data_IF_318921984093
#
_entry.id   IF_318921984093
#
_cell.length_a   1.000
_cell.length_b   1.000
_cell.length_c   1.000
_cell.angle_alpha   90.00
_cell.angle_beta   90.00
_cell.angle_gamma   90.00
#
_symmetry.space_group_name_H-M   'P 1'
#
loop_
_entity.id
_entity.type
_entity.pdbx_description
1 polymer ?
#
# COMPACT_ATOMS: atom_id res chain seq x y z
N UNK A 1 23.72 -28.99 1.73
CA UNK A 1 23.63 -27.54 2.08
C UNK A 1 22.09 -27.55 2.96
N UNK A 2 22.58 -26.97 4.27
CA UNK A 2 21.29 -27.15 5.10
C UNK A 2 19.96 -26.28 4.35
N UNK A 3 19.04 -26.64 4.93
CA UNK A 3 17.44 -26.57 4.28
C UNK A 3 17.28 -24.69 4.67
N UNK A 4 16.47 -24.00 3.84
CA UNK A 4 16.68 -22.60 3.86
C UNK A 4 15.05 -22.61 4.60
N UNK A 5 15.05 -21.77 5.86
CA UNK A 5 13.49 -21.93 6.43
C UNK A 5 12.91 -21.23 5.67
N UNK A 6 11.35 -21.62 5.86
CA UNK A 6 10.67 -20.78 4.94
C UNK A 6 9.22 -20.93 6.16
N UNK A 7 8.57 -19.42 5.93
CA UNK A 7 7.11 -19.18 6.72
C UNK A 7 6.58 -18.48 6.34
N UNK A 8 4.91 -18.67 6.12
CA UNK A 8 4.06 -17.97 6.03
C UNK A 8 4.82 -16.23 6.61
N UNK A 9 3.80 -15.03 6.27
CA UNK A 9 4.31 -13.91 6.25
C UNK A 9 3.11 -12.87 5.99
N UNK A 10 2.65 -12.28 7.19
CA UNK A 10 1.01 -11.44 6.91
C UNK A 10 1.79 -10.08 7.09
N UNK A 11 1.67 -9.01 6.33
CA UNK A 11 1.78 -7.83 6.59
C UNK A 11 0.75 -7.18 6.25
N UNK A 12 -0.13 -6.90 7.61
CA UNK A 12 -1.53 -6.37 7.14
C UNK A 12 -1.24 -5.15 8.38
N UNK A 13 -2.13 -3.51 7.75
CA UNK A 13 -2.26 -2.65 8.60
C UNK A 13 -3.23 -1.44 7.76
N UNK A 14 -4.39 -1.00 8.56
CA UNK A 14 -5.16 -0.16 8.20
C UNK A 14 -4.73 1.17 7.53
N UNK A 15 -4.74 1.60 6.36
CA UNK A 15 -4.65 2.55 6.63
C UNK A 15 -5.53 3.80 6.19
N UNK A 16 -5.61 4.80 7.08
CA UNK A 16 -6.72 5.88 7.06
C UNK A 16 -6.35 7.57 6.07
N UNK A 17 -7.41 7.41 5.58
CA UNK A 17 -6.86 8.63 4.69
C UNK A 17 -8.13 9.24 4.31
N UNK A 18 -8.06 11.12 5.30
CA UNK A 18 -8.77 11.91 4.56
C UNK A 18 -9.19 12.24 3.07
N UNK A 19 -10.25 12.66 3.04
CA UNK A 19 -10.48 13.03 1.32
C UNK A 19 -10.31 14.53 1.18
N UNK A 20 -10.30 15.44 0.59
CA UNK A 20 -10.52 16.74 0.01
C UNK A 20 -12.03 16.98 -0.48
N UNK A 21 -12.77 18.29 -0.32
CA UNK A 21 -13.82 18.08 -0.92
C UNK A 21 -14.47 17.68 -2.16
N UNK A 22 -13.13 17.41 -3.39
CA UNK A 22 -13.92 16.68 -4.29
C UNK A 22 -13.78 15.24 -4.48
N UNK A 23 -13.09 14.42 -3.82
CA UNK A 23 -13.02 12.88 -3.44
C UNK A 23 -14.01 12.33 -2.86
N UNK A 24 -14.69 13.38 -1.85
CA UNK A 24 -15.55 13.48 -0.56
C UNK A 24 -16.71 13.31 -1.50
N UNK A 25 -17.36 14.12 -2.38
CA UNK A 25 -17.93 14.49 -3.07
C UNK A 25 -18.78 13.41 -4.27
N UNK A 26 -17.18 12.94 -4.84
CA UNK A 26 -17.34 11.59 -5.75
C UNK A 26 -17.98 10.42 -5.04
N UNK A 27 -16.95 10.14 -3.91
CA UNK A 27 -17.34 9.08 -3.17
C UNK A 27 -18.46 8.87 -2.49
N UNK A 28 -18.84 10.08 -2.26
CA UNK A 28 -20.26 10.17 -1.30
C UNK A 28 -21.45 10.20 -2.52
N UNK A 29 -21.20 10.29 -4.05
CA UNK A 29 -22.33 10.32 -5.27
C UNK A 29 -22.26 8.69 -5.23
N UNK A 30 -21.49 8.08 -5.76
CA UNK A 30 -21.11 6.69 -5.85
C UNK A 30 -22.21 6.32 -4.91
N UNK A 31 -22.91 6.36 -3.48
CA UNK A 31 -23.37 5.51 -2.52
C UNK A 31 -24.45 6.13 -2.54
N UNK A 32 -24.72 7.23 -3.92
CA UNK A 32 -26.13 7.96 -4.43
C UNK A 32 -26.25 7.06 -5.27
N UNK A 33 -25.22 6.90 -6.06
CA UNK A 33 -25.57 5.84 -7.66
C UNK A 33 -25.46 7.20 -8.80
N UNK A 34 -24.60 8.53 -8.46
CA UNK A 34 -24.11 9.33 -8.73
C UNK A 34 -22.56 9.27 -9.16
N UNK A 35 -22.45 9.39 -10.34
CA UNK A 35 -20.79 9.45 -10.95
C UNK A 35 -20.63 10.82 -11.01
N UNK A 36 -19.56 11.37 -10.39
CA UNK A 36 -19.62 12.69 -10.64
C UNK A 36 -17.83 12.63 -11.25
N UNK A 37 -17.98 13.66 -12.52
CA UNK A 37 -16.02 14.29 -12.78
C UNK A 37 -15.97 15.75 -11.96
N UNK A 38 -14.42 16.35 -12.70
CA UNK A 38 -14.53 17.64 -11.91
C UNK A 38 -14.04 18.36 -13.62
N UNK A 39 -14.33 19.42 -13.68
CA UNK A 39 -13.60 20.17 -14.90
C UNK A 39 -12.61 21.33 -14.97
N UNK A 40 -11.89 20.94 -16.10
CA UNK A 40 -10.72 21.76 -15.26
C UNK A 40 -10.35 23.01 -16.35
N UNK A 41 -9.91 23.88 -16.30
CA UNK A 41 -9.97 25.58 -16.69
C UNK A 41 -10.05 25.23 -18.37
N UNK A 42 -9.74 23.97 -19.06
CA UNK A 42 -9.67 23.67 -20.42
C UNK A 42 -10.58 23.35 -20.73
N UNK A 43 -11.70 22.89 -19.73
CA UNK A 43 -12.90 22.85 -20.28
C UNK A 43 -13.87 21.11 -20.07
N UNK A 44 -12.08 20.31 -19.95
CA UNK A 44 -12.27 18.77 -20.07
C UNK A 44 -12.75 18.21 -18.39
N UNK A 45 -13.41 17.07 -18.42
CA UNK A 45 -14.26 16.11 -17.53
C UNK A 45 -13.47 15.10 -16.87
N UNK A 46 -12.61 15.38 -15.51
CA UNK A 46 -12.11 14.38 -15.37
C UNK A 46 -12.56 13.08 -14.23
N UNK A 47 -12.71 12.52 -14.45
CA UNK A 47 -13.12 10.92 -13.77
C UNK A 47 -12.31 9.74 -13.54
N UNK A 48 -11.32 9.41 -12.44
CA UNK A 48 -12.22 9.94 -11.21
C UNK A 48 -12.05 11.44 -10.69
N UNK A 49 -12.67 12.29 -10.27
CA UNK A 49 -11.99 13.32 -9.91
C UNK A 49 -11.09 13.87 -8.77
N UNK A 50 -10.31 15.06 -9.21
CA UNK A 50 -9.21 15.34 -8.62
C UNK A 50 -9.29 16.87 -7.55
N UNK A 51 -8.89 16.81 -6.69
CA UNK A 51 -8.45 18.06 -6.04
C UNK A 51 -7.48 19.71 -7.13
N UNK A 52 -7.01 18.99 -7.63
CA UNK A 52 -5.78 20.07 -8.32
C UNK A 52 -5.41 19.50 -10.03
N UNK A 53 -5.58 20.32 -10.78
CA UNK A 53 -5.43 20.09 -12.38
C UNK A 53 -3.72 19.76 -12.33
N UNK A 54 -3.47 18.45 -13.11
CA UNK A 54 -2.48 17.70 -13.20
C UNK A 54 -1.78 18.54 -13.64
N UNK A 55 -1.99 19.08 -14.98
CA UNK A 55 -1.58 20.05 -16.06
C UNK A 55 -0.86 21.37 -15.36
N UNK A 56 -1.91 21.95 -15.02
CA UNK A 56 -1.69 23.41 -14.14
C UNK A 56 -1.28 23.53 -12.34
N UNK A 57 -1.76 22.32 -12.12
CA UNK A 57 -1.81 22.38 -10.24
C UNK A 57 -2.93 23.55 -9.52
N UNK A 58 -3.80 24.04 -10.67
CA UNK A 58 -4.56 24.80 -10.14
C UNK A 58 -5.55 23.81 -9.48
N UNK A 59 -6.48 24.66 -8.27
CA UNK A 59 -7.76 23.73 -7.54
C UNK A 59 -8.25 23.54 -8.28
N UNK A 60 -9.24 22.25 -8.30
CA UNK A 60 -10.61 22.32 -8.87
C UNK A 60 -11.47 22.10 -8.13
N UNK A 61 -12.87 22.64 -8.31
CA UNK A 61 -14.01 22.02 -7.69
C UNK A 61 -15.19 22.53 -8.42
N UNK A 62 -14.87 22.51 -9.81
CA UNK A 62 -16.62 22.54 -10.93
C UNK A 62 -16.72 20.99 -11.00
N UNK A 63 -17.79 20.74 -10.38
CA UNK A 63 -18.20 19.23 -10.59
C UNK A 63 -19.43 19.09 -10.97
N UNK A 64 -19.01 18.04 -12.10
CA UNK A 64 -20.42 17.68 -12.97
C UNK A 64 -20.47 16.42 -13.27
N UNK A 65 -21.96 15.91 -13.04
CA UNK A 65 -22.47 14.41 -13.30
C UNK A 65 -22.46 14.12 -14.34
N UNK A 66 -21.68 12.81 -14.58
CA UNK A 66 -21.53 11.91 -15.83
C UNK A 66 -21.92 11.05 -15.83
N UNK A 67 -22.38 10.50 -16.98
CA UNK A 67 -23.61 8.98 -17.23
C UNK A 67 -22.69 7.82 -16.47
N UNK A 68 -23.55 6.72 -16.37
CA UNK A 68 -23.35 5.77 -15.61
C UNK A 68 -22.86 4.92 -16.67
N UNK A 69 -22.74 5.00 -18.01
CA UNK A 69 -22.55 4.43 -19.00
C UNK A 69 -20.73 4.70 -19.74
N UNK A 70 -20.67 3.89 -20.53
CA UNK A 70 -19.50 4.30 -21.35
C UNK A 70 -18.72 3.61 -22.05
N UNK A 71 -17.19 3.43 -23.13
CA UNK A 71 -16.90 2.45 -23.46
C UNK A 71 -15.61 2.19 -23.02
N UNK A 72 -15.30 0.51 -23.14
CA UNK A 72 -13.80 0.46 -22.91
C UNK A 72 -12.93 1.05 -23.95
N UNK A 73 -11.52 1.46 -23.40
CA UNK A 73 -10.77 1.92 -23.84
C UNK A 73 -9.55 1.27 -23.74
N UNK A 74 -9.81 0.20 -23.13
CA UNK A 74 -8.27 -1.18 -23.09
C UNK A 74 -8.47 -1.75 -21.95
N UNK A 75 -8.38 -3.22 -21.74
CA UNK A 75 -8.35 -3.88 -21.00
C UNK A 75 -7.51 -5.02 -20.71
N UNK A 76 -7.41 -5.92 -19.49
CA UNK A 76 -6.07 -7.01 -19.52
C UNK A 76 -7.60 -8.14 -18.75
N UNK A 77 -7.13 -9.18 -19.13
CA UNK A 77 -7.65 -10.33 -18.73
C UNK A 77 -7.36 -11.09 -17.28
N UNK A 78 -7.76 -11.08 -16.06
CA UNK A 78 -7.42 -11.93 -15.10
C UNK A 78 -7.86 -12.90 -15.27
N UNK A 79 -7.50 -14.19 -15.47
CA UNK A 79 -7.90 -15.68 -15.32
C UNK A 79 -7.91 -16.26 -13.82
N UNK A 80 -6.95 -15.53 -12.96
CA UNK A 80 -7.00 -16.28 -11.54
C UNK A 80 -7.35 -15.50 -10.27
N UNK A 81 -8.58 -14.67 -10.03
CA UNK A 81 -8.65 -13.64 -8.98
C UNK A 81 -7.86 -14.01 -7.51
N UNK A 82 -7.10 -13.45 -7.02
CA UNK A 82 -6.80 -13.38 -5.57
C UNK A 82 -7.77 -13.19 -4.46
N UNK A 83 -7.87 -13.10 -3.28
CA UNK A 83 -8.21 -13.44 -2.36
C UNK A 83 -8.13 -11.05 -2.07
N UNK A 84 -9.21 -10.83 -1.90
CA UNK A 84 -9.54 -8.63 -1.81
C UNK A 84 -9.59 -8.20 -3.11
N UNK A 85 -9.59 -9.28 -4.40
CA UNK A 85 -10.05 -8.70 -5.55
C UNK A 85 -11.24 -8.37 -5.47
N UNK A 86 -12.19 -7.34 -6.30
CA UNK A 86 -13.51 -7.10 -6.94
C UNK A 86 -14.18 -8.14 -7.02
N UNK A 87 -13.93 -9.41 -7.88
CA UNK A 87 -14.77 -10.46 -8.31
C UNK A 87 -14.22 -11.48 -7.74
N UNK A 88 -14.59 -12.72 -7.27
CA UNK A 88 -14.56 -13.85 -6.82
C UNK A 88 -14.34 -15.03 -8.20
N UNK A 89 -14.96 -14.69 -9.55
CA UNK A 89 -14.88 -15.24 -10.42
C UNK A 89 -13.72 -14.67 -11.47
N UNK A 90 -12.97 -15.68 -12.76
CA UNK A 90 -12.81 -14.50 -13.58
C UNK A 90 -13.03 -13.59 -14.35
N UNK A 91 -12.39 -12.19 -14.51
CA UNK A 91 -13.04 -10.90 -15.21
C UNK A 91 -11.92 -10.02 -15.83
N UNK A 92 -12.51 -9.01 -16.53
CA UNK A 92 -11.45 -8.06 -17.29
C UNK A 92 -10.93 -7.04 -15.97
N UNK A 93 -9.70 -6.51 -15.87
CA UNK A 93 -9.38 -4.85 -15.60
C UNK A 93 -9.97 -4.53 -16.53
N UNK A 94 -10.68 -2.85 -16.94
CA UNK A 94 -10.63 -2.63 -17.52
C UNK A 94 -10.66 -0.68 -17.53
N UNK A 95 -10.07 0.47 -18.64
CA UNK A 95 -10.55 1.12 -18.12
C UNK A 95 -11.52 1.72 -19.35
N UNK A 96 -12.74 2.38 -18.73
CA UNK A 96 -13.49 2.72 -19.30
C UNK A 96 -13.81 4.42 -19.14
N UNK A 97 -14.20 5.05 -20.30
CA UNK A 97 -14.18 6.48 -20.63
C UNK A 97 -16.02 6.68 -20.46
N UNK A 98 -16.41 6.86 -19.31
CA UNK A 98 -18.09 7.22 -19.47
C UNK A 98 -18.29 8.83 -20.28
N UNK A 99 -19.42 8.26 -20.58
CA UNK A 99 -20.22 9.22 -21.52
C UNK A 99 -20.24 10.80 -20.40
N UNK A 100 -19.76 11.64 -21.23
CA UNK A 100 -19.56 12.90 -20.68
C UNK A 100 -17.99 13.00 -19.85
N UNK A 101 -17.19 12.26 -19.60
CA UNK A 101 -16.36 12.05 -19.65
C UNK A 101 -14.88 12.14 -20.30
N UNK A 102 -13.76 13.12 -20.33
CA UNK A 102 -12.63 12.94 -20.90
C UNK A 102 -11.14 12.02 -20.68
N UNK A 103 -11.38 11.53 -19.64
CA UNK A 103 -10.46 10.58 -18.89
C UNK A 103 -11.42 9.31 -18.93
N UNK A 104 -10.01 8.06 -18.55
CA UNK A 104 -11.11 6.71 -18.43
C UNK A 104 -10.47 6.38 -17.21
N UNK A 105 -11.75 5.48 -16.32
CA UNK A 105 -11.87 5.28 -14.95
C UNK A 105 -11.55 3.78 -14.72
N UNK A 106 -10.34 3.01 -14.23
CA UNK A 106 -10.20 1.92 -14.15
C UNK A 106 -11.19 1.32 -13.14
N UNK A 107 -11.75 0.43 -13.65
CA UNK A 107 -12.48 -0.67 -12.76
C UNK A 107 -12.93 -2.33 -13.44
N UNK A 108 -13.24 -3.11 -12.73
CA UNK A 108 -13.36 -4.36 -13.11
C UNK A 108 -14.76 -4.76 -14.52
N UNK A 109 -14.72 -5.54 -15.28
CA UNK A 109 -15.95 -5.76 -16.20
C UNK A 109 -16.24 -7.36 -16.14
N UNK A 110 -17.62 -7.84 -15.70
CA UNK A 110 -17.68 -8.94 -15.48
C UNK A 110 -17.94 -9.34 -17.07
N UNK A 111 -17.30 -10.61 -17.14
CA UNK A 111 -17.74 -11.09 -19.02
C UNK A 111 -17.30 -12.30 -18.50
N UNK A 112 -18.09 -13.34 -19.15
CA UNK A 112 -18.08 -15.06 -19.49
C UNK A 112 -16.43 -15.77 -19.90
N UNK A 113 -15.60 -14.51 -20.28
CA UNK A 113 -14.55 -14.92 -21.33
C UNK A 113 -13.56 -13.84 -21.72
N UNK A 114 -12.21 -14.25 -21.80
CA UNK A 114 -11.75 -13.06 -22.75
C UNK A 114 -12.20 -12.62 -24.08
N UNK A 115 -12.96 -13.81 -24.26
CA UNK A 115 -13.13 -13.53 -25.97
C UNK A 115 -14.44 -12.46 -26.27
N UNK A 116 -15.23 -12.29 -25.46
CA UNK A 116 -16.29 -11.56 -25.21
C UNK A 116 -16.07 -9.85 -24.50
N UNK A 117 -14.71 -9.69 -24.46
CA UNK A 117 -13.86 -8.49 -24.30
C UNK A 117 -13.52 -7.61 -25.55
N UNK A 118 -13.58 -6.77 -25.64
CA UNK A 118 -13.12 -5.93 -26.41
C UNK A 118 -13.36 -4.44 -26.81
N UNK A 119 -12.18 -3.83 -27.02
CA UNK A 119 -12.09 -1.89 -27.26
C UNK A 119 -12.90 -2.12 -27.89
N UNK A 120 -13.52 -0.61 -27.68
CA UNK A 120 -14.81 0.09 -27.95
C UNK A 120 -16.02 -1.08 -27.74
N UNK A 121 -16.38 -1.81 -26.83
CA UNK A 121 -17.88 -1.78 -26.75
C UNK A 121 -18.02 -1.35 -25.31
N UNK A 122 -19.48 -1.08 -25.18
CA UNK A 122 -20.37 -0.49 -24.55
C UNK A 122 -20.37 -1.07 -23.32
N UNK A 123 -20.59 -0.37 -22.33
CA UNK A 123 -20.53 -0.86 -21.02
C UNK A 123 -21.41 0.23 -20.05
N UNK A 124 -21.90 -0.09 -19.20
CA UNK A 124 -22.81 0.40 -17.87
C UNK A 124 -22.34 -0.06 -16.29
N UNK A 125 -22.18 1.18 -15.30
CA UNK A 125 -22.00 0.43 -14.45
C UNK A 125 -23.10 -0.04 -13.48
N UNK A 126 -22.79 -1.58 -12.77
CA UNK A 126 -23.62 -2.50 -11.82
C UNK A 126 -23.61 -1.71 -10.43
N UNK A 127 -24.17 -1.37 -10.13
CA UNK A 127 -24.19 -0.39 -8.44
C UNK A 127 -23.92 -2.02 -8.05
N UNK A 128 -23.22 -2.04 -6.30
CA UNK A 128 -23.35 -3.02 -5.41
C UNK A 128 -24.56 -2.45 -4.66
N UNK A 129 -24.99 -3.39 -3.65
CA UNK A 129 -26.20 -3.79 -3.67
C UNK A 129 -26.76 -2.78 -1.60
N UNK A 130 -24.98 -3.17 -1.52
CA UNK A 130 -24.66 -2.37 -0.15
C UNK A 130 -24.13 -1.04 -1.00
N UNK A 131 -24.08 -0.13 -0.28
CA UNK A 131 -22.89 1.11 -0.48
C UNK A 131 -22.49 2.03 0.25
N UNK A 132 -21.58 2.08 0.64
CA UNK A 132 -20.70 2.87 2.15
C UNK A 132 -19.83 4.17 1.84
N UNK A 133 -20.28 5.06 0.34
CA UNK A 133 -18.86 5.49 -0.28
C UNK A 133 -17.84 5.67 -0.34
N UNK A 134 -17.47 4.54 -1.11
CA UNK A 134 -16.45 3.88 -1.74
C UNK A 134 -16.73 3.59 -3.43
N UNK A 135 -15.03 3.40 -3.84
CA UNK A 135 -14.95 2.67 -5.31
C UNK A 135 -16.13 1.25 -5.42
N UNK A 136 -15.87 0.65 -4.64
CA UNK A 136 -16.78 -0.91 -4.50
C UNK A 136 -18.02 -0.48 -4.80
N UNK A 137 -18.74 0.51 -4.37
CA UNK A 137 -20.46 0.78 -4.90
C UNK A 137 -20.30 0.67 -6.14
N UNK A 138 -19.69 1.10 -7.36
CA UNK A 138 -19.76 -0.01 -8.69
C UNK A 138 -19.03 -1.30 -8.24
N UNK A 139 -20.01 -2.47 -8.30
CA UNK A 139 -19.64 -3.76 -7.96
C UNK A 139 -18.80 -4.04 -9.44
N UNK A 140 -19.19 -3.99 -10.50
CA UNK A 140 -18.37 -4.02 -11.71
C UNK A 140 -18.97 -3.51 -12.40
N UNK A 141 -18.56 -3.23 -14.07
CA UNK A 141 -18.84 -2.60 -15.56
C UNK A 141 -19.40 -4.01 -15.81
N UNK A 142 -20.84 -4.08 -16.94
CA UNK A 142 -21.01 -5.58 -17.94
C UNK A 142 -21.85 -4.35 -18.84
N UNK A 143 -21.74 -5.31 -20.10
CA UNK A 143 -22.15 -5.31 -21.48
C UNK A 143 -23.49 -4.48 -21.38
N UNK A 144 -23.81 -3.76 -22.40
CA UNK A 144 -24.71 -2.93 -22.37
C UNK A 144 -25.69 -3.97 -23.66
N UNK A 145 -26.59 -4.69 -23.31
CA UNK A 145 -27.71 -5.65 -24.47
C UNK A 145 -28.00 -4.63 -25.34
N UNK A 146 -27.22 -5.07 -26.69
CA UNK A 146 -27.95 -4.39 -27.95
C UNK A 146 -27.45 -3.48 -28.73
N UNK A 147 -26.72 -3.24 -28.20
CA UNK A 147 -25.36 -2.53 -29.54
C UNK A 147 -24.20 -3.62 -30.67
N UNK A 148 -24.89 -4.30 -31.68
CA UNK A 148 -24.77 -5.19 -32.68
C UNK A 148 -23.46 -4.11 -33.37
N UNK A 149 -22.23 -4.42 -32.93
CA UNK A 149 -20.76 -3.41 -33.51
C UNK A 149 -20.98 -3.59 -34.98
N UNK A 150 -21.72 -2.30 -35.26
CA UNK A 150 -21.15 -1.70 -36.92
C UNK A 150 -20.01 -2.03 -37.45
N UNK A 151 -19.39 -3.17 -38.14
CA UNK A 151 -18.58 -2.72 -38.84
C UNK A 151 -19.06 -1.96 -39.87
N UNK A 152 -18.68 -0.73 -39.57
CA UNK A 152 -18.95 0.28 -41.01
C UNK A 152 -17.85 0.96 -41.34
N UNK A 153 -17.70 0.45 -42.99
CA UNK A 153 -17.09 1.54 -43.55
C UNK A 153 -17.13 2.91 -43.62
N UNK A 154 -16.05 3.60 -43.51
CA UNK A 154 -16.27 4.98 -43.68
C UNK A 154 -16.47 5.30 -45.02
N UNK A 155 -18.03 5.50 -45.42
CA UNK A 155 -18.49 6.69 -46.13
C UNK A 155 -19.56 7.86 -46.11
N UNK A 156 -18.82 8.84 -46.63
CA UNK A 156 -18.80 10.19 -46.29
C UNK A 156 -20.29 10.57 -47.02
N UNK A 157 -21.52 10.61 -46.13
CA UNK A 157 -22.45 12.10 -46.48
C UNK A 157 -23.10 13.14 -45.47
N UNK A 158 -23.21 14.03 -45.94
CA UNK A 158 -23.60 15.08 -45.25
C UNK A 158 -25.07 15.25 -44.35
N UNK A 159 -24.72 16.14 -43.59
CA UNK A 159 -26.02 16.37 -42.71
C UNK A 159 -27.23 16.84 -43.67
N UNK A 160 -28.52 16.55 -43.23
CA UNK A 160 -29.73 17.11 -42.96
C UNK A 160 -30.62 16.94 -41.98
N UNK A 161 -31.08 18.25 -41.46
CA UNK A 161 -31.92 18.61 -39.90
C UNK A 161 -33.02 17.34 -40.24
N UNK A 162 -33.49 16.67 -38.51
CA UNK A 162 -34.52 15.94 -38.32
C UNK A 162 -34.17 15.72 -36.39
N UNK A 163 -35.51 16.52 -36.32
CA UNK A 163 -36.04 16.80 -35.07
C UNK A 163 -36.24 15.70 -33.86
N UNK A 164 -35.85 16.16 -33.30
CA UNK A 164 -36.05 15.34 -31.42
C UNK A 164 -37.30 15.39 -31.16
N UNK A 165 -37.35 13.42 -30.89
CA UNK A 165 -38.70 13.16 -30.20
C UNK A 165 -38.65 13.37 -29.05
N UNK A 166 -39.38 13.76 -28.09
CA UNK A 166 -39.01 13.97 -26.46
C UNK A 166 -39.96 13.17 -26.12
N UNK A 167 -39.06 11.83 -25.76
CA UNK A 167 -40.29 11.23 -24.52
C UNK A 167 -39.84 10.95 -22.94
N UNK A 168 -39.60 12.44 -22.48
CA UNK A 168 -40.33 11.70 -20.77
C UNK A 168 -39.60 10.86 -20.21
N UNK A 169 -38.37 11.52 -19.52
CA UNK A 169 -37.93 11.04 -18.07
C UNK A 169 -38.41 11.74 -16.89
N UNK A 170 -38.73 10.89 -16.10
CA UNK A 170 -39.36 11.53 -14.81
C UNK A 170 -38.36 12.65 -14.34
N UNK A 171 -38.77 14.02 -14.12
CA UNK A 171 -37.98 15.20 -13.12
C UNK A 171 -37.69 14.93 -12.29
N UNK A 172 -35.88 14.89 -11.83
CA UNK A 172 -35.82 14.74 -10.58
C UNK A 172 -36.17 16.09 -9.82
N UNK A 173 -36.59 16.15 -8.52
CA UNK A 173 -37.31 17.29 -7.69
C UNK A 173 -35.90 18.38 -7.81
N UNK A 174 -36.15 19.79 -7.16
CA UNK A 174 -35.77 20.97 -7.82
C UNK A 174 -34.00 20.55 -7.01
N UNK A 175 -33.21 21.32 -7.79
CA UNK A 175 -32.03 21.05 -7.77
C UNK A 175 -31.01 20.99 -6.50
N UNK A 176 -30.44 20.11 -6.20
CA UNK A 176 -28.73 20.28 -5.21
C UNK A 176 -28.40 20.21 -6.97
N UNK A 177 -27.10 21.34 -6.23
CA UNK A 177 -25.82 21.49 -6.92
C UNK A 177 -25.18 20.13 -7.20
N UNK A 178 -24.30 19.91 -7.82
CA UNK A 178 -23.91 18.91 -8.66
C UNK A 178 -22.75 18.59 -7.04
N UNK A 179 -22.79 17.98 -6.39
CA UNK A 179 -22.16 16.88 -5.54
C UNK A 179 -22.45 17.77 -4.10
N UNK A 180 -23.20 18.30 -3.66
CA UNK A 180 -23.89 18.48 -2.47
C UNK A 180 -25.10 17.26 -2.06
N UNK A 181 -24.61 16.59 -0.78
CA UNK A 181 -25.05 15.93 -0.53
C UNK A 181 -25.47 16.08 1.18
N UNK A 182 -26.28 15.43 1.98
CA UNK A 182 -26.16 15.49 3.11
C UNK A 182 -25.43 14.02 3.99
N UNK A 183 -24.61 14.18 5.27
CA UNK A 183 -23.68 12.99 5.48
C UNK A 183 -22.59 12.42 4.36
N UNK A 184 -21.88 13.56 4.01
CA UNK A 184 -20.41 13.38 2.93
C UNK A 184 -19.48 12.37 3.57
N UNK A 185 -18.86 11.56 2.33
CA UNK A 185 -17.71 10.87 3.43
C UNK A 185 -16.52 11.54 3.25
N UNK A 186 -16.01 11.40 4.56
CA UNK A 186 -14.92 12.28 4.87
C UNK A 186 -13.26 11.89 5.31
N UNK A 187 -13.78 10.67 5.02
CA UNK A 187 -12.48 9.93 5.00
C UNK A 187 -12.58 8.35 4.16
N UNK A 188 -11.83 7.47 4.08
CA UNK A 188 -11.28 5.94 3.76
C UNK A 188 -10.48 5.34 4.41
N UNK A 189 -11.19 4.25 4.50
CA UNK A 189 -9.50 3.19 4.93
C UNK A 189 -9.47 2.05 3.91
N UNK A 190 -8.45 2.42 3.54
CA UNK A 190 -7.68 1.51 2.80
C UNK A 190 -7.00 -0.07 3.42
N UNK A 191 -7.21 -1.04 3.36
CA UNK A 191 -7.19 -2.76 4.18
C UNK A 191 -5.26 -2.61 2.89
N UNK A 192 -4.32 -2.24 3.75
CA UNK A 192 -3.14 -2.76 3.09
C UNK A 192 -2.41 -4.19 3.78
N UNK A 193 -2.65 -5.35 2.86
CA UNK A 193 -2.59 -6.42 3.33
C UNK A 193 -2.12 -7.41 2.14
N UNK A 194 -0.70 -8.14 2.73
CA UNK A 194 0.58 -8.53 1.81
C UNK A 194 0.47 -10.42 2.25
N UNK A 195 0.00 -11.08 1.60
CA UNK A 195 0.43 -12.85 1.98
C UNK A 195 1.29 -13.19 1.26
N UNK A 196 2.65 -13.65 1.92
CA UNK A 196 3.99 -14.15 1.11
C UNK A 196 4.38 -15.09 1.91
N UNK A 197 4.90 -15.87 1.20
CA UNK A 197 6.38 -17.00 1.99
C UNK A 197 7.88 -16.32 2.32
N UNK A 198 7.57 -16.06 3.17
CA UNK A 198 8.56 -15.55 3.42
C UNK A 198 10.38 -16.49 3.68
N UNK A 199 10.90 -16.24 3.16
CA UNK A 199 12.48 -17.68 2.77
C UNK A 199 13.61 -16.56 2.79
N UNK A 200 14.32 -16.38 4.31
CA UNK A 200 15.16 -15.85 4.41
C UNK A 200 16.30 -16.14 3.87
N UNK A 201 16.96 -16.76 2.98
CA UNK A 201 18.19 -17.22 2.26
C UNK A 201 18.98 -17.92 3.50
N UNK A 202 19.89 -18.33 3.07
CA UNK A 202 21.12 -18.86 3.71
C UNK A 202 21.89 -18.27 4.98
N UNK A 203 22.65 -17.16 4.80
CA UNK A 203 22.43 -16.36 5.51
C UNK A 203 21.71 -16.09 6.62
N UNK A 204 20.58 -15.57 6.63
CA UNK A 204 19.55 -15.15 7.89
C UNK A 204 18.73 -16.37 8.27
N UNK A 205 18.96 -17.89 7.53
CA UNK A 205 18.78 -19.06 8.34
C UNK A 205 19.80 -19.48 9.27
N UNK A 206 21.06 -19.43 9.06
CA UNK A 206 21.72 -19.61 10.07
C UNK A 206 21.91 -18.83 11.04
N UNK A 207 21.54 -17.72 10.86
CA UNK A 207 21.31 -16.06 12.17
C UNK A 207 20.04 -17.18 13.06
N UNK A 208 19.13 -17.15 12.45
CA UNK A 208 17.73 -17.66 13.00
C UNK A 208 17.97 -18.90 13.88
N UNK A 209 18.73 -20.07 13.52
CA UNK A 209 18.82 -21.07 14.13
C UNK A 209 19.92 -20.21 15.32
N UNK A 210 21.34 -19.84 15.10
CA UNK A 210 22.00 -19.26 15.92
C UNK A 210 20.66 -18.72 17.40
N UNK A 211 19.89 -17.66 16.68
CA UNK A 211 19.05 -17.13 18.12
C UNK A 211 18.05 -18.16 18.71
N UNK A 212 17.62 -18.95 18.51
CA UNK A 212 17.10 -20.41 18.84
C UNK A 212 17.68 -20.88 20.05
N UNK A 213 18.93 -20.41 19.56
CA UNK A 213 20.06 -21.12 20.38
C UNK A 213 20.57 -20.42 21.17
N UNK A 214 19.61 -19.00 21.69
CA UNK A 214 20.40 -17.69 22.56
C UNK A 214 22.05 -17.46 22.20
N UNK A 215 22.26 -17.78 20.84
CA UNK A 215 23.96 -16.97 20.21
C UNK A 215 23.51 -16.16 19.12
N UNK A 216 24.47 -15.04 18.79
CA UNK A 216 23.93 -14.44 17.39
C UNK A 216 25.23 -14.41 16.63
N UNK A 217 25.01 -14.76 15.30
CA UNK A 217 26.20 -15.03 14.47
C UNK A 217 25.84 -13.68 13.84
N UNK A 218 27.26 -13.16 13.18
CA UNK A 218 27.72 -12.44 11.97
C UNK A 218 28.29 -13.53 10.71
N UNK A 219 28.18 -12.25 9.74
CA UNK A 219 28.68 -13.21 8.38
C UNK A 219 30.11 -11.94 8.00
N UNK A 220 31.25 -11.89 7.73
CA UNK A 220 32.24 -11.44 7.91
C UNK A 220 32.79 -11.23 6.09
N UNK A 221 32.79 -10.28 5.58
CA UNK A 221 33.54 -9.87 4.31
C UNK A 221 34.85 -10.22 4.23
N UNK A 222 34.65 -10.73 2.92
CA UNK A 222 36.41 -11.44 2.85
C UNK A 222 37.27 -10.13 2.22
N UNK A 223 36.39 -9.11 1.75
CA UNK A 223 36.83 -7.79 1.30
C UNK A 223 37.73 -6.65 2.08
N UNK A 224 36.64 -6.33 3.29
CA UNK A 224 36.95 -4.85 3.71
C UNK A 224 36.60 -5.68 5.32
N UNK A 225 36.63 -6.81 5.54
CA UNK A 225 36.48 -7.30 6.82
C UNK A 225 36.07 -7.42 7.62
N UNK A 226 34.48 -6.39 7.70
CA UNK A 226 33.75 -6.03 8.55
C UNK A 226 32.36 -7.35 8.61
N UNK A 227 31.84 -7.07 9.68
CA UNK A 227 30.87 -8.43 10.30
C UNK A 227 29.68 -7.24 9.92
N UNK A 228 28.75 -8.18 9.55
CA UNK A 228 27.09 -7.63 9.62
C UNK A 228 26.45 -8.26 10.61
N UNK A 229 25.68 -8.39 11.61
CA UNK A 229 24.59 -8.72 12.19
C UNK A 229 23.22 -7.96 12.32
N UNK A 230 22.23 -8.17 11.48
CA UNK A 230 22.16 -10.05 10.66
C UNK A 230 23.03 -9.69 9.30
N UNK A 231 23.45 -11.54 9.32
CA UNK A 231 23.90 -11.76 8.10
C UNK A 231 23.04 -11.43 6.70
N UNK A 232 23.61 -10.79 5.52
CA UNK A 232 22.98 -10.75 4.43
C UNK A 232 23.45 -11.16 3.28
N UNK A 233 24.46 -12.72 3.53
CA UNK A 233 24.65 -13.39 2.02
C UNK A 233 25.52 -12.36 1.75
N UNK A 234 25.60 -11.09 1.54
CA UNK A 234 26.56 -10.48 0.97
C UNK A 234 26.95 -9.08 1.53
N UNK A 235 28.04 -8.50 1.24
CA UNK A 235 28.65 -7.57 1.49
C UNK A 235 27.59 -6.05 0.79
N UNK A 236 27.11 -5.29 1.79
CA UNK A 236 26.51 -4.45 1.21
C UNK A 236 27.32 -3.01 0.62
N UNK A 237 29.00 -2.73 1.04
CA UNK A 237 29.56 -2.01 0.63
C UNK A 237 30.37 -2.94 -0.73
N UNK A 238 31.09 -3.63 -0.31
CA UNK A 238 32.03 -4.78 -1.88
C UNK A 238 30.97 -5.51 -2.57
N UNK A 239 30.27 -5.74 -2.30
CA UNK A 239 28.99 -6.39 -3.38
C UNK A 239 29.61 -8.27 -3.30
N UNK A 240 30.68 -8.54 -2.04
CA UNK A 240 30.95 -9.59 -2.49
C UNK A 240 30.25 -10.55 -1.39
N UNK A 241 30.03 -12.13 -1.46
CA UNK A 241 29.74 -12.68 -1.09
C UNK A 241 30.04 -13.26 0.25
N UNK A 242 29.32 -13.43 1.42
CA UNK A 242 30.02 -13.53 2.98
C UNK A 242 29.66 -14.73 3.37
N UNK A 243 30.56 -15.69 3.66
CA UNK A 243 30.45 -17.09 3.87
C UNK A 243 30.15 -17.09 5.11
N UNK A 244 32.23 -16.81 5.53
CA UNK A 244 32.35 -16.81 7.05
C UNK A 244 31.22 -16.23 8.23
N UNK A 245 30.83 -17.41 9.16
CA UNK A 245 30.33 -17.19 10.20
C UNK A 245 31.15 -16.32 11.31
N UNK A 246 30.64 -15.71 12.15
CA UNK A 246 30.93 -15.22 13.30
C UNK A 246 30.57 -14.80 14.82
N UNK A 247 30.73 -15.52 15.33
CA UNK A 247 29.65 -14.93 16.79
C UNK A 247 29.99 -13.72 17.19
N UNK A 248 28.63 -13.55 17.90
CA UNK A 248 28.88 -11.79 18.10
C UNK A 248 28.43 -11.32 19.40
N UNK A 249 28.52 -10.41 19.83
CA UNK A 249 28.06 -10.21 21.64
C UNK A 249 28.06 -11.10 22.65
N UNK A 250 27.45 -11.58 23.61
CA UNK A 250 26.04 -11.27 23.18
C UNK A 250 25.81 -9.47 23.83
N UNK A 251 26.88 -9.16 24.31
CA UNK A 251 26.30 -7.58 25.05
C UNK A 251 26.87 -6.42 23.65
N UNK A 252 26.34 -5.22 24.16
CA UNK A 252 26.77 -4.51 22.77
C UNK A 252 26.77 -3.09 23.53
N UNK A 253 27.12 -1.94 22.72
CA UNK A 253 26.82 -0.79 22.91
C UNK A 253 25.84 0.09 22.27
N UNK A 254 24.83 1.29 23.02
CA UNK A 254 24.31 1.47 22.49
C UNK A 254 24.72 2.89 21.61
N UNK A 255 24.54 2.91 20.37
CA UNK A 255 25.33 4.16 19.39
C UNK A 255 24.33 4.96 19.56
N UNK A 256 23.12 4.58 19.50
CA UNK A 256 21.59 6.07 19.34
C UNK A 256 20.55 5.24 19.29
N UNK A 257 19.91 6.25 20.10
CA UNK A 257 18.51 6.12 20.33
C UNK A 257 17.06 7.19 19.83
N UNK A 258 16.27 6.39 20.22
CA UNK A 258 15.06 7.52 20.15
C UNK A 258 13.99 6.98 21.68
N UNK A 259 13.01 7.92 21.74
CA UNK A 259 11.99 8.23 22.77
C UNK A 259 11.23 8.22 22.00
N UNK A 260 10.23 6.59 22.01
CA UNK A 260 8.79 6.89 21.22
C UNK A 260 7.43 6.98 22.22
N UNK A 261 6.64 8.38 21.87
CA UNK A 261 6.21 8.78 22.76
C UNK A 261 4.31 8.56 22.38
N UNK A 262 4.61 8.36 20.62
CA UNK A 262 3.18 7.63 20.16
C UNK A 262 3.01 6.75 20.40
N UNK A 263 1.47 5.88 20.69
CA UNK A 263 1.02 5.02 21.16
C UNK A 263 0.56 4.38 19.38
N UNK A 264 1.35 3.24 19.12
CA UNK A 264 0.89 2.83 17.80
C UNK A 264 -0.12 1.61 18.20
N UNK A 265 -1.31 1.97 17.53
CA UNK A 265 -2.73 1.46 17.51
C UNK A 265 -2.44 -0.59 17.33
N UNK A 266 -1.58 -0.48 16.73
CA UNK A 266 -1.13 -2.51 16.76
C UNK A 266 0.01 -2.51 17.84
N UNK A 267 0.47 -2.40 18.46
CA UNK A 267 1.42 -2.19 19.70
C UNK A 267 1.04 -2.34 20.97
N UNK A 268 0.72 -3.44 21.25
CA UNK A 268 0.76 -3.32 23.14
C UNK A 268 2.24 -3.65 23.45
N UNK A 269 2.63 -1.87 23.91
CA UNK A 269 3.75 -1.52 24.23
C UNK A 269 3.24 -0.26 25.20
N UNK A 270 3.61 0.21 25.77
CA UNK A 270 3.55 1.25 26.92
C UNK A 270 4.01 2.55 26.44
N UNK A 271 3.88 3.52 26.23
CA UNK A 271 4.72 4.96 25.95
C UNK A 271 5.04 5.63 27.28
N UNK A 272 6.34 6.08 27.38
CA UNK A 272 7.63 6.19 26.35
C UNK A 272 8.05 5.26 26.97
N UNK A 273 8.69 4.80 25.08
CA UNK A 273 9.68 3.43 25.18
C UNK A 273 10.84 3.73 24.84
N UNK A 274 11.41 2.96 24.69
CA UNK A 274 12.99 3.02 24.32
C UNK A 274 13.37 2.81 22.75
N UNK A 275 13.88 2.98 21.63
CA UNK A 275 14.45 1.87 20.14
C UNK A 275 15.75 2.23 20.48
N UNK A 276 16.63 1.40 20.41
CA UNK A 276 17.96 1.57 20.31
C UNK A 276 18.72 1.36 19.00
N UNK A 277 19.90 1.84 18.34
CA UNK A 277 20.60 1.09 17.45
C UNK A 277 22.14 0.29 18.93
N UNK A 278 22.07 -0.83 18.45
CA UNK A 278 22.98 -1.49 19.26
C UNK A 278 24.39 -2.22 18.60
N UNK A 279 25.46 -1.84 18.83
CA UNK A 279 26.52 -2.33 18.01
C UNK A 279 26.73 -3.30 19.45
N UNK A 280 26.54 -4.87 18.24
CA UNK A 280 27.07 -5.88 19.41
C UNK A 280 28.72 -6.09 19.03
N UNK A 281 29.49 -6.78 20.53
CA UNK A 281 30.69 -6.88 20.60
C UNK A 281 30.90 -7.40 19.05
N UNK A 282 31.78 -7.40 18.46
CA UNK A 282 32.33 -8.00 17.42
C UNK A 282 31.63 -7.96 16.15
N UNK A 283 30.77 -6.85 15.93
CA UNK A 283 29.83 -6.71 14.66
C UNK A 283 30.28 -5.12 14.76
N UNK A 284 30.56 -4.85 13.38
CA UNK A 284 30.45 -3.80 12.79
C UNK A 284 29.27 -3.04 12.04
N UNK A 285 28.26 -3.23 12.21
CA UNK A 285 27.04 -2.71 12.10
C UNK A 285 25.80 -2.77 13.24
N UNK A 286 25.22 -1.88 14.11
CA UNK A 286 24.39 -1.95 14.57
C UNK A 286 22.73 -2.23 14.43
N UNK A 287 22.72 -3.18 15.36
CA UNK A 287 21.12 -3.70 15.56
C UNK A 287 20.35 -2.65 15.82
N UNK A 288 18.91 -3.06 15.23
CA UNK A 288 17.61 -2.27 16.13
C UNK A 288 17.10 -2.70 17.19
N UNK A 289 17.43 -2.05 18.40
CA UNK A 289 16.29 -3.53 19.38
C UNK A 289 15.82 -2.29 20.08
N UNK A 290 14.34 -2.69 21.24
CA UNK A 290 13.81 -1.99 22.40
C UNK A 290 15.21 -2.32 23.96
N UNK A 291 15.14 -1.36 24.47
CA UNK A 291 15.93 -1.07 25.82
C UNK A 291 14.35 -1.24 26.56
N UNK A 292 15.14 -1.80 27.88
CA UNK A 292 14.42 -2.17 28.44
C UNK A 292 15.14 -1.76 30.02
N UNK A 293 14.32 -2.05 31.53
CA UNK A 293 15.59 -2.31 32.47
C UNK A 293 15.81 -1.31 33.31
N UNK A 294 15.52 0.10 32.45
CA UNK A 294 16.08 1.02 33.58
C UNK A 294 15.27 2.50 32.77
N UNK A 295 14.68 3.48 33.44
CA UNK A 295 13.71 4.75 32.86
C UNK A 295 14.28 5.19 31.50
N UNK A 296 13.76 6.10 31.15
CA UNK A 296 13.48 6.16 29.24
C UNK A 296 14.33 6.96 29.51
N UNK A 297 14.47 8.21 29.88
CA UNK A 297 15.36 9.34 30.59
C UNK A 297 16.87 9.35 31.23
N UNK A 298 16.76 7.84 31.24
CA UNK A 298 18.32 7.46 31.81
C UNK A 298 18.83 6.69 30.67
N UNK A 299 18.68 6.07 29.32
CA UNK A 299 19.51 5.57 28.26
C UNK A 299 19.88 6.72 27.84
N UNK A 300 21.40 6.22 27.39
CA UNK A 300 22.34 7.22 26.79
C UNK A 300 22.93 6.73 25.76
N UNK A 301 23.80 7.27 25.06
CA UNK A 301 24.87 6.77 24.22
C UNK A 301 25.94 6.09 24.52
N UNK A 302 26.81 5.04 24.61
CA UNK A 302 27.96 4.45 25.46
C UNK A 302 27.11 3.38 26.01
N UNK A 303 26.02 3.40 26.73
CA UNK A 303 25.20 2.75 27.65
C UNK A 303 25.70 1.11 27.25
N UNK A 304 26.25 0.38 28.19
CA UNK A 304 26.32 -1.01 27.60
C UNK A 304 25.44 -1.63 28.00
N UNK A 305 24.86 -3.05 27.13
CA UNK A 305 23.66 -3.55 27.26
C UNK A 305 23.98 -5.30 26.86
N UNK A 306 23.00 -5.90 28.07
CA UNK A 306 22.77 -7.25 26.84
C UNK A 306 21.43 -8.00 26.92
N UNK A 307 21.20 -9.08 25.85
CA UNK A 307 20.16 -9.56 25.68
C UNK A 307 19.16 -9.71 26.88
N UNK A 308 18.08 -9.48 26.95
CA UNK A 308 16.81 -10.07 27.78
C UNK A 308 15.91 -10.90 26.72
N UNK A 309 15.87 -12.43 26.85
CA UNK A 309 15.13 -13.69 25.94
C UNK A 309 14.29 -13.38 26.20
N UNK A 310 13.37 -13.56 25.20
CA UNK A 310 11.56 -14.37 25.36
C UNK A 310 11.57 -15.59 25.85
N UNK A 311 10.03 -15.52 26.85
CA UNK A 311 10.00 -16.70 27.53
C UNK A 311 10.48 -17.93 26.92
N UNK A 312 10.41 -18.16 25.44
CA UNK A 312 10.69 -19.60 24.77
C UNK A 312 12.53 -19.49 24.18
N UNK A 313 12.82 -18.61 24.33
CA UNK A 313 14.29 -18.35 24.56
C UNK A 313 15.08 -18.52 22.76
N UNK A 314 13.83 -17.83 22.54
CA UNK A 314 14.29 -18.23 20.70
C UNK A 314 14.51 -16.71 19.85
N UNK A 315 14.41 -15.53 20.71
CA UNK A 315 14.81 -14.35 20.14
C UNK A 315 15.12 -13.46 21.43
N UNK A 316 16.08 -12.11 21.54
CA UNK A 316 15.85 -11.06 22.02
C UNK A 316 14.56 -10.61 22.46
N UNK A 317 14.03 -10.28 23.66
CA UNK A 317 12.75 -9.26 23.74
C UNK A 317 13.39 -7.78 23.29
N UNK A 318 14.14 -7.53 24.43
CA UNK A 318 14.61 -6.33 24.71
C UNK A 318 16.28 -6.57 25.36
N UNK A 319 17.12 -5.13 25.40
CA UNK A 319 18.16 -5.30 26.09
C UNK A 319 17.74 -4.12 26.79
N UNK A 320 18.49 -4.89 28.18
CA UNK A 320 18.98 -4.25 29.50
C UNK A 320 20.08 -3.75 29.60
N UNK A 321 20.49 -2.51 30.82
CA UNK A 321 21.51 -2.41 31.27
C UNK A 321 22.49 -3.79 31.52
N UNK A 322 23.86 -3.90 31.16
CA UNK A 322 24.75 -4.86 31.68
C UNK A 322 25.37 -5.08 32.74
N UNK A 323 25.10 -3.57 33.43
CA UNK A 323 26.42 -3.12 34.56
C UNK A 323 27.35 -2.55 34.42
N UNK A 324 28.11 -2.80 33.07
CA UNK A 324 29.63 -2.60 33.04
C UNK A 324 29.47 -0.86 32.98
N UNK A 325 30.45 -0.35 32.78
CA UNK A 325 30.82 1.11 32.72
C UNK A 325 30.21 1.19 31.10
N UNK A 326 29.79 2.84 31.11
CA UNK A 326 29.87 3.12 29.11
C UNK A 326 31.06 2.91 28.37
N UNK A 327 30.87 2.35 27.39
CA UNK A 327 32.09 3.07 26.33
C UNK A 327 32.34 4.37 25.81
N UNK A 328 33.57 4.26 25.96
CA UNK A 328 34.35 5.51 25.82
C UNK A 328 33.69 5.78 23.86
N UNK A 329 33.51 6.87 23.17
CA UNK A 329 33.12 7.73 22.79
C UNK A 329 33.89 7.07 21.00
N UNK A 330 34.87 6.68 21.37
CA UNK A 330 36.11 6.65 20.79
C UNK A 330 36.08 5.12 20.27
N UNK A 331 35.38 4.13 21.18
CA UNK A 331 35.11 2.47 20.91
C UNK A 331 33.52 2.69 19.79
N UNK A 332 32.67 3.86 19.44
CA UNK A 332 31.90 3.28 18.84
C UNK A 332 31.77 4.16 17.80
N UNK A 333 32.46 5.65 17.68
CA UNK A 333 32.23 6.44 16.61
C UNK A 333 31.73 6.43 15.15
N UNK A 334 33.02 5.00 14.89
CA UNK A 334 32.56 4.72 13.36
C UNK A 334 30.97 4.07 12.85
N UNK A 335 30.29 3.55 14.09
CA UNK A 335 29.21 2.88 13.93
C UNK A 335 28.01 3.84 13.72
N UNK A 336 28.29 5.24 13.69
CA UNK A 336 27.22 6.66 14.41
C UNK A 336 27.02 6.92 12.71
#
# INVERSE_FOLDING_TARGET
VPEVLKAPLVVEFPFTRSLGPVQSAFLTGLRERVVLGVRTGDGRVLVPPVEYDPATAEELGDLVEVAPTGTVTTWAWNPAPRRGQPLATPFAWVLVRLDGADTALLHVLEAPGPDAVRTGMRVRVRWSGRRTGAITDIACFEEVDGDPGTDGEADGRTATDGQADRRTGERAGPGRGAGEFTDPVTGIVAPARLDYTYTPGRAQTAYLRALAERRTVGERCPSCRKVYVPPRGACPTCGTATTEQVECGPRGTVTTFCIVNIKARNLDIEVPYVYAHIALDGADLALHARIGGIPYDQVRMGLRVEPVWTGDGRYPDHYRPSGEPDADYEAYKELL
#
